data_IF_304287136230
#
_entry.id   IF_304287136230
#
_cell.length_a   1.000
_cell.length_b   1.000
_cell.length_c   1.000
_cell.angle_alpha   90.00
_cell.angle_beta   90.00
_cell.angle_gamma   90.00
#
_symmetry.space_group_name_H-M   'P 1'
#
loop_
_entity.id
_entity.type
_entity.pdbx_description
1 polymer ?
#
# COMPACT_ATOMS: atom_id res chain seq x y z
N UNK A 1 -2.94 2.77 23.52
CA UNK A 1 -3.19 2.20 22.25
C UNK A 1 -3.74 2.87 21.16
N UNK A 2 -2.52 3.17 20.69
CA UNK A 2 -3.24 4.31 19.00
C UNK A 2 -3.41 3.15 17.99
N UNK A 3 -4.44 3.17 17.52
CA UNK A 3 -4.70 2.46 15.78
C UNK A 3 -4.62 3.67 14.68
N UNK A 4 -3.41 3.58 13.97
CA UNK A 4 -3.37 3.93 12.69
C UNK A 4 -4.15 3.16 11.68
N UNK A 5 -5.23 3.71 11.06
CA UNK A 5 -6.01 3.02 9.81
C UNK A 5 -5.21 3.97 8.30
N UNK A 6 -4.85 2.40 7.78
CA UNK A 6 -4.01 3.43 6.38
C UNK A 6 -5.26 2.52 5.09
N UNK A 7 -5.47 3.07 4.13
CA UNK A 7 -6.40 2.58 3.27
C UNK A 7 -5.29 2.87 1.79
N UNK A 8 -4.43 2.38 1.09
CA UNK A 8 -3.60 2.12 -0.14
C UNK A 8 -3.94 1.76 -1.03
N UNK A 9 -4.07 2.11 -2.02
CA UNK A 9 -4.97 1.73 -3.61
C UNK A 9 -3.41 1.16 -4.33
N UNK A 10 -2.89 0.13 -4.58
CA UNK A 10 -2.18 0.17 -5.86
C UNK A 10 -3.05 -1.38 -6.95
N UNK A 11 -1.80 -0.85 -8.19
CA UNK A 11 -1.81 -2.01 -9.45
C UNK A 11 -0.67 -2.31 -9.15
N UNK A 12 -0.57 -3.17 -9.96
CA UNK A 12 0.70 -4.39 -10.34
C UNK A 12 1.49 -3.56 -11.80
N UNK A 13 0.80 -3.03 -12.47
CA UNK A 13 1.04 -1.81 -13.46
C UNK A 13 2.03 -1.08 -13.21
N UNK A 14 1.90 -0.50 -11.61
CA UNK A 14 2.17 0.95 -11.86
C UNK A 14 3.88 0.58 -10.70
N UNK A 15 4.70 1.14 -11.70
CA UNK A 15 6.48 1.05 -10.76
C UNK A 15 6.36 2.08 -9.62
N UNK A 16 5.38 3.01 -9.63
CA UNK A 16 4.96 3.82 -8.56
C UNK A 16 4.66 3.36 -7.11
N UNK A 17 3.82 2.18 -7.26
CA UNK A 17 3.27 1.58 -6.29
C UNK A 17 3.76 0.70 -5.69
N UNK A 18 4.68 0.12 -6.26
CA UNK A 18 5.64 -0.67 -5.52
C UNK A 18 7.07 0.17 -4.81
N UNK A 19 7.49 1.32 -5.33
CA UNK A 19 8.17 2.13 -4.81
C UNK A 19 7.65 2.32 -3.60
N UNK A 20 6.37 3.14 -3.78
CA UNK A 20 5.53 3.57 -2.24
C UNK A 20 5.24 2.83 -1.28
N UNK A 21 4.88 1.47 -1.42
CA UNK A 21 4.78 0.69 -0.62
C UNK A 21 5.80 0.21 0.13
N UNK A 22 7.29 0.06 -0.74
CA UNK A 22 8.48 -0.19 0.46
C UNK A 22 8.71 1.01 1.15
N UNK A 23 8.64 2.16 0.62
CA UNK A 23 8.18 3.84 1.38
C UNK A 23 7.44 3.65 2.70
N UNK A 24 6.10 3.42 2.41
CA UNK A 24 5.18 2.66 3.25
C UNK A 24 5.90 1.59 4.52
N UNK A 25 5.85 0.74 4.28
CA UNK A 25 6.57 0.00 4.98
C UNK A 25 8.29 0.44 5.84
N UNK A 26 8.75 1.63 5.17
CA UNK A 26 9.96 1.76 5.84
C UNK A 26 9.70 2.95 6.85
N UNK A 27 8.38 4.05 6.54
CA UNK A 27 7.92 4.79 7.87
C UNK A 27 7.14 4.25 8.91
N UNK A 28 6.57 2.88 8.72
CA UNK A 28 5.93 2.25 9.46
C UNK A 28 6.84 1.70 10.33
N UNK A 29 7.94 1.26 9.71
CA UNK A 29 8.99 0.25 10.58
C UNK A 29 9.78 1.76 11.24
N UNK A 30 10.50 2.87 11.13
CA UNK A 30 10.81 4.15 11.50
C UNK A 30 9.66 4.22 13.07
N UNK A 31 8.53 4.94 12.37
CA UNK A 31 7.59 5.07 13.12
C UNK A 31 7.88 4.44 14.81
N UNK A 32 7.47 2.62 14.67
CA UNK A 32 7.20 2.23 15.53
C UNK A 32 8.54 1.80 16.83
N UNK A 33 9.63 2.14 16.10
CA UNK A 33 11.26 2.73 17.24
C UNK A 33 10.61 3.64 17.66
N UNK A 34 9.71 5.15 17.47
CA UNK A 34 9.68 5.94 18.27
C UNK A 34 8.54 5.59 19.32
N UNK A 35 7.37 4.97 18.49
CA UNK A 35 6.29 4.51 19.86
C UNK A 35 5.80 3.20 19.67
N UNK A 36 6.12 2.25 20.31
CA UNK A 36 5.79 0.84 19.93
C UNK A 36 4.82 0.07 20.26
N UNK A 37 3.69 1.21 20.99
CA UNK A 37 2.05 0.98 21.06
C UNK A 37 1.36 1.26 20.52
N UNK A 38 1.85 2.31 19.33
CA UNK A 38 0.93 2.06 18.34
C UNK A 38 0.65 0.86 17.37
N UNK A 39 -0.39 0.59 16.77
CA UNK A 39 -1.00 -0.40 15.85
C UNK A 39 -0.75 0.45 14.82
N UNK A 40 -0.71 -0.47 13.23
CA UNK A 40 -0.99 0.25 12.11
C UNK A 40 -1.57 -0.98 10.99
N UNK A 41 -3.07 -0.40 10.84
CA UNK A 41 -3.67 -1.50 9.98
C UNK A 41 -3.82 -0.97 8.92
N UNK A 42 -3.34 -1.58 7.46
CA UNK A 42 -3.27 -1.26 6.39
C UNK A 42 -4.00 -2.34 5.44
N UNK A 43 -5.30 -1.71 4.91
CA UNK A 43 -5.96 -2.14 4.02
C UNK A 43 -5.52 -1.71 2.47
N UNK A 44 -5.13 -2.84 1.79
CA UNK A 44 -4.73 -2.59 -0.05
C UNK A 44 -5.91 -2.64 -0.64
N UNK A 45 -6.24 -1.52 -1.46
CA UNK A 45 -7.68 -1.73 -2.49
C UNK A 45 -7.18 -1.67 -3.51
N UNK A 46 -6.70 -3.28 -4.38
CA UNK A 46 -6.74 -3.05 -5.70
C UNK A 46 -7.15 -1.92 -6.67
N UNK A 47 -6.49 -1.79 -7.48
CA UNK A 47 -6.71 -0.41 -8.63
C UNK A 47 -6.45 -0.71 -10.37
N UNK A 48 -6.81 -1.09 -11.46
CA UNK A 48 -6.55 -1.64 -12.66
C UNK A 48 -6.53 0.18 -13.35
N UNK A 49 -5.41 0.38 -14.09
CA UNK A 49 -5.00 1.95 -14.25
C UNK A 49 -4.91 1.78 -15.95
N UNK A 50 -5.02 0.59 -16.24
CA UNK A 50 -5.72 0.34 -17.80
C UNK A 50 -6.56 -0.68 -17.54
N UNK A 51 -8.01 -0.54 -17.36
CA UNK A 51 -9.01 -1.28 -17.44
C UNK A 51 -8.97 -2.21 -18.86
N UNK A 52 -8.21 -1.61 -19.76
CA UNK A 52 -8.67 -2.22 -20.90
C UNK A 52 -7.81 -3.87 -21.34
N UNK A 53 -6.75 -3.27 -20.71
CA UNK A 53 -5.87 -5.29 -20.23
C UNK A 53 -6.70 -6.08 -19.69
N UNK A 54 -7.52 -5.64 -18.90
CA UNK A 54 -8.68 -6.57 -18.30
C UNK A 54 -9.81 -7.19 -19.87
N UNK A 55 -9.97 -6.69 -20.31
CA UNK A 55 -10.65 -7.01 -21.24
C UNK A 55 -10.42 -8.22 -22.26
N UNK A 56 -9.21 -8.14 -22.54
CA UNK A 56 -8.19 -8.64 -23.39
C UNK A 56 -7.75 -10.44 -22.97
N UNK A 57 -8.02 -10.47 -21.85
CA UNK A 57 -7.29 -11.11 -21.07
C UNK A 57 -5.80 -11.41 -21.53
N UNK A 58 -5.21 -10.50 -21.15
CA UNK A 58 -3.04 -10.17 -21.39
C UNK A 58 -3.17 -9.98 -19.64
N UNK A 59 -3.79 -10.58 -18.67
CA UNK A 59 -3.38 -10.49 -17.91
C UNK A 59 -3.79 -11.37 -16.80
#
# INVERSE_FOLDING_TARGET
>A
MTVIKIEAVTDLLCPWCYVGKRNLDRAISQYRAVDPTTEFEVAWKPFYLSPALKSTGML
#
